data_IF_560598749680
#
_entry.id   IF_560598749680
#
_cell.length_a   1.000
_cell.length_b   1.000
_cell.length_c   1.000
_cell.angle_alpha   90.00
_cell.angle_beta   90.00
_cell.angle_gamma   90.00
#
_symmetry.space_group_name_H-M   'P 1'
#
loop_
_entity.id
_entity.type
_entity.pdbx_description
1 polymer ?
#
# COMPACT_ATOMS: atom_id res chain seq x y z
N UNK A 1 8.70 -4.94 -14.11
CA UNK A 1 10.11 -3.43 -13.31
C UNK A 1 8.86 -2.91 -12.05
N UNK A 2 8.22 -2.88 -12.22
CA UNK A 2 7.39 -2.11 -10.74
C UNK A 2 7.19 -2.65 -9.88
N UNK A 3 6.85 -3.96 -10.23
CA UNK A 3 6.12 -4.58 -9.07
C UNK A 3 7.75 -5.04 -8.03
N UNK A 4 9.07 -5.38 -8.93
CA UNK A 4 10.56 -5.82 -7.86
C UNK A 4 10.90 -4.63 -7.56
N UNK A 5 10.75 -3.23 -8.27
CA UNK A 5 11.22 -2.09 -7.73
C UNK A 5 10.15 -1.19 -6.79
N UNK A 6 9.07 -1.62 -6.42
CA UNK A 6 8.47 -1.04 -5.60
C UNK A 6 8.63 -1.64 -3.98
N UNK A 7 8.66 -2.64 -4.26
CA UNK A 7 8.46 -4.01 -3.13
C UNK A 7 10.24 -3.75 -3.03
N UNK A 8 11.63 -4.02 -3.53
CA UNK A 8 12.72 -3.21 -2.96
C UNK A 8 12.93 -1.67 -2.42
N UNK A 9 12.02 -1.11 -2.32
CA UNK A 9 12.00 0.32 -1.86
C UNK A 9 11.71 0.34 -0.23
N UNK A 10 10.83 -1.18 0.21
CA UNK A 10 10.62 -1.48 1.07
C UNK A 10 11.41 -2.86 1.87
N UNK A 11 12.56 -2.90 1.39
CA UNK A 11 13.58 -4.18 2.00
C UNK A 11 13.12 -5.36 1.26
N UNK A 12 11.76 -5.44 0.62
CA UNK A 12 12.02 -7.28 -0.06
C UNK A 12 12.47 -7.19 -1.11
N UNK A 13 13.36 -8.27 -1.36
CA UNK A 13 14.32 -8.57 -1.66
C UNK A 13 14.16 -10.06 -2.21
N UNK A 14 14.42 -10.58 -3.96
CA UNK A 14 14.07 -11.69 -4.60
C UNK A 14 15.23 -11.94 -5.35
N UNK A 15 15.60 -13.18 -6.08
CA UNK A 15 16.69 -13.84 -6.56
C UNK A 15 16.59 -13.38 -7.80
N UNK A 16 17.13 -12.50 -8.44
CA UNK A 16 17.34 -12.46 -10.24
C UNK A 16 16.67 -13.65 -10.77
N UNK A 17 17.41 -14.36 -10.62
CA UNK A 17 17.21 -16.00 -11.28
C UNK A 17 15.57 -16.37 -11.23
N UNK A 18 14.58 -16.25 -9.68
CA UNK A 18 13.43 -16.19 -9.77
C UNK A 18 12.47 -15.55 -10.33
N UNK A 19 13.16 -14.33 -10.64
CA UNK A 19 11.89 -12.60 -10.72
C UNK A 19 10.66 -13.87 -12.10
N UNK A 20 11.90 -14.19 -12.95
CA UNK A 20 10.50 -14.85 -14.21
C UNK A 20 9.41 -15.33 -13.98
N UNK A 21 10.23 -16.56 -12.75
CA UNK A 21 9.09 -17.53 -12.69
C UNK A 21 7.98 -16.92 -11.85
N UNK A 22 8.02 -16.25 -10.94
CA UNK A 22 7.61 -15.29 -10.03
C UNK A 22 6.34 -15.24 -10.60
N UNK A 23 6.86 -13.93 -11.91
CA UNK A 23 6.08 -13.19 -12.01
C UNK A 23 4.88 -13.71 -13.32
N UNK A 24 5.60 -14.74 -13.98
CA UNK A 24 5.17 -15.18 -15.28
C UNK A 24 4.49 -16.13 -15.34
N UNK A 25 4.78 -17.27 -14.33
CA UNK A 25 4.39 -18.41 -14.21
C UNK A 25 2.88 -18.31 -13.99
N UNK A 26 1.68 -19.12 -14.50
CA UNK A 26 -0.04 -18.74 -13.93
C UNK A 26 0.25 -18.90 -12.32
N UNK A 27 0.89 -20.61 -11.98
CA UNK A 27 0.66 -20.48 -10.57
C UNK A 27 2.01 -20.72 -10.26
N UNK A 28 3.00 -19.76 -9.29
CA UNK A 28 4.70 -20.02 -9.06
C UNK A 28 4.33 -20.50 -7.48
N UNK A 29 5.01 -21.44 -7.44
CA UNK A 29 6.04 -21.81 -6.24
C UNK A 29 6.33 -20.90 -5.37
N UNK A 30 6.07 -20.27 -4.39
CA UNK A 30 6.79 -19.28 -3.37
C UNK A 30 7.58 -20.07 -3.05
N UNK A 31 8.95 -19.05 -2.63
CA UNK A 31 9.77 -19.90 -1.65
C UNK A 31 9.40 -19.38 0.09
N UNK A 32 9.36 -18.27 0.12
CA UNK A 32 8.77 -17.14 0.79
C UNK A 32 8.17 -16.27 1.13
N UNK A 33 8.09 -15.30 1.82
CA UNK A 33 6.86 -14.43 1.69
C UNK A 33 6.85 -13.04 1.03
N UNK A 34 8.81 -13.02 0.73
CA UNK A 34 9.45 -11.79 -0.30
C UNK A 34 8.81 -12.40 -1.60
N UNK A 35 9.05 -13.18 -1.95
CA UNK A 35 8.39 -13.95 -3.56
C UNK A 35 6.71 -13.95 -3.70
N UNK A 36 6.26 -13.82 -2.51
CA UNK A 36 4.47 -13.59 -2.62
C UNK A 36 4.34 -12.30 -2.62
N UNK A 37 4.68 -11.63 -1.97
CA UNK A 37 4.38 -10.39 -1.81
C UNK A 37 5.15 -9.18 -3.12
N UNK A 38 5.85 -9.71 -3.97
CA UNK A 38 6.22 -9.27 -5.31
C UNK A 38 5.11 -9.98 -6.24
N UNK A 39 4.95 -10.73 -6.37
CA UNK A 39 3.57 -11.43 -7.28
C UNK A 39 2.22 -10.99 -6.78
N UNK A 40 2.13 -10.51 -5.80
CA UNK A 40 1.08 -10.13 -5.05
C UNK A 40 0.66 -8.21 -5.28
N UNK A 41 1.86 -8.10 -5.38
CA UNK A 41 1.90 -6.42 -5.93
C UNK A 41 1.76 -6.17 -7.34
N UNK A 42 2.22 -7.40 -8.30
CA UNK A 42 1.98 -7.41 -9.77
C UNK A 42 0.82 -8.12 -9.96
N UNK A 43 -0.12 -8.76 -9.22
CA UNK A 43 -1.59 -9.10 -9.44
C UNK A 43 -2.30 -8.02 -9.39
N UNK A 44 -1.80 -7.34 -8.04
CA UNK A 44 -2.54 -5.61 -7.74
C UNK A 44 -2.89 -4.54 -9.18
N UNK A 45 -1.25 -4.74 -9.69
CA UNK A 45 -1.20 -3.90 -10.84
C UNK A 45 -2.19 -4.39 -11.76
N UNK A 46 -2.19 -5.70 -12.29
CA UNK A 46 -2.61 -6.28 -13.53
C UNK A 46 -4.33 -6.17 -12.84
N UNK A 47 -4.66 -6.22 -12.00
CA UNK A 47 -6.23 -5.53 -11.73
C UNK A 47 -6.28 -4.13 -12.09
N UNK A 48 -5.61 -3.56 -11.32
CA UNK A 48 -5.95 -1.83 -11.92
C UNK A 48 -5.96 -1.99 -13.20
N UNK A 49 -4.35 -2.33 -14.24
CA UNK A 49 -4.21 -1.77 -15.41
C UNK A 49 -5.64 -2.77 -16.23
N UNK A 50 -6.37 -3.71 -15.63
CA UNK A 50 -7.61 -4.04 -16.49
C UNK A 50 -8.71 -3.35 -16.07
N UNK A 51 -9.04 -2.87 -14.71
CA UNK A 51 -10.63 -2.37 -14.61
C UNK A 51 -10.44 -1.11 -13.77
N UNK A 52 -9.75 -0.19 -14.39
CA UNK A 52 -9.14 0.93 -13.59
C UNK A 52 -10.65 1.94 -13.74
N UNK A 53 -11.31 1.55 -14.92
CA UNK A 53 -12.53 2.41 -14.70
C UNK A 53 -13.78 1.77 -13.91
N UNK A 54 -13.89 0.85 -13.15
CA UNK A 54 -14.50 0.14 -12.15
C UNK A 54 -13.84 -0.26 -11.54
N UNK A 55 -12.72 0.29 -10.99
CA UNK A 55 -12.46 0.24 -9.82
C UNK A 55 -12.33 1.84 -8.72
N UNK A 56 -13.35 2.21 -8.22
CA UNK A 56 -13.16 3.10 -7.58
C UNK A 56 -12.44 3.37 -6.55
N UNK A 57 -12.00 4.57 -6.22
CA UNK A 57 -11.57 4.68 -4.90
C UNK A 57 -12.00 4.56 -3.82
N UNK A 58 -11.97 3.74 -2.86
CA UNK A 58 -13.11 3.52 -2.06
C UNK A 58 -12.49 2.26 -0.95
N UNK A 59 -12.87 2.26 0.39
CA UNK A 59 -12.22 1.67 1.74
C UNK A 59 -11.96 0.25 1.51
N UNK A 60 -13.16 -0.52 0.55
CA UNK A 60 -13.14 -1.87 0.03
C UNK A 60 -11.92 -1.94 -1.11
N UNK A 61 -12.26 -1.43 -1.67
CA UNK A 61 -10.91 -1.11 -2.66
C UNK A 61 -9.76 -1.05 -2.36
N UNK A 62 -9.03 -0.25 -1.60
CA UNK A 62 -8.12 0.38 -0.80
C UNK A 62 -7.29 -1.59 -0.15
N UNK A 63 -9.04 -1.80 0.57
CA UNK A 63 -8.22 -2.88 1.86
C UNK A 63 -8.25 -4.48 0.77
N UNK A 64 -8.90 -4.40 -0.43
CA UNK A 64 -8.65 -5.19 -1.24
C UNK A 64 -7.09 -5.48 -1.92
N UNK A 65 -6.71 -4.08 -2.31
CA UNK A 65 -5.40 -4.12 -3.18
C UNK A 65 -4.56 -4.66 -2.01
N UNK A 66 -4.41 -3.64 -0.79
CA UNK A 66 -3.39 -3.92 0.04
C UNK A 66 -3.90 -5.72 0.20
N UNK A 67 -4.72 -6.46 0.88
CA UNK A 67 -4.72 -7.85 0.93
C UNK A 67 -3.74 -8.50 -0.31
N UNK A 68 -3.79 -8.02 -1.52
CA UNK A 68 -3.34 -9.25 -2.54
C UNK A 68 -1.86 -8.35 -2.70
N UNK A 69 -1.26 -6.93 -2.43
CA UNK A 69 0.29 -7.16 -2.15
C UNK A 69 1.10 -7.23 -0.87
N UNK A 70 0.18 -8.23 0.02
CA UNK A 70 0.35 -8.82 1.16
C UNK A 70 0.16 -10.28 1.31
N UNK A 71 -0.10 -11.03 0.39
CA UNK A 71 0.04 -12.11 -0.16
C UNK A 71 -0.90 -12.76 0.91
N UNK A 72 -2.40 -11.91 1.32
CA UNK A 72 -3.71 -12.50 1.60
C UNK A 72 -3.69 -13.27 3.20
N UNK A 73 -2.42 -13.19 4.05
CA UNK A 73 -1.99 -13.67 4.74
C UNK A 73 -2.09 -12.56 6.06
N UNK A 74 -2.45 -13.15 7.34
CA UNK A 74 -2.62 -12.26 9.09
C UNK A 74 -3.38 -11.16 8.57
N UNK A 75 -3.05 -10.21 8.98
CA UNK A 75 -3.92 -8.87 8.67
C UNK A 75 -3.90 -8.35 7.76
N UNK A 76 -3.48 -8.69 6.14
CA UNK A 76 -3.73 -8.38 4.83
C UNK A 76 -5.63 -7.33 4.61
N UNK A 77 -5.41 -7.10 4.32
CA UNK A 77 -6.55 -5.96 4.63
C UNK A 77 -7.39 -5.83 5.39
N UNK A 78 -6.53 -5.63 6.50
CA UNK A 78 -6.91 -4.85 7.56
C UNK A 78 -6.60 -3.42 7.96
N UNK A 79 -7.23 -2.52 8.31
CA UNK A 79 -6.87 -1.58 9.16
C UNK A 79 -6.47 -1.82 10.47
N UNK A 80 -5.55 -1.29 10.92
CA UNK A 80 -4.44 -1.15 11.99
C UNK A 80 -5.40 -1.10 13.34
N UNK A 81 -5.31 -2.26 14.30
CA UNK A 81 -6.04 -2.12 15.66
C UNK A 81 -5.30 -1.80 16.67
N UNK A 82 -3.89 -1.50 16.55
CA UNK A 82 -2.98 -1.09 17.41
C UNK A 82 -2.29 0.77 16.85
N UNK A 83 -2.33 0.87 17.91
CA UNK A 83 -1.31 2.24 17.26
C UNK A 83 0.25 1.70 16.70
N UNK A 84 0.56 2.06 15.69
CA UNK A 84 1.76 2.16 15.10
C UNK A 84 2.47 3.63 14.64
N UNK A 85 3.70 3.88 15.43
CA UNK A 85 4.10 5.14 14.88
C UNK A 85 5.44 4.48 14.22
N UNK A 86 5.53 5.81 13.18
CA UNK A 86 7.39 5.58 12.26
C UNK A 86 8.54 5.95 13.29
N UNK A 87 8.85 4.47 13.41
CA UNK A 87 10.02 4.62 14.31
C UNK A 87 11.48 4.37 13.46
N UNK A 88 12.25 5.22 13.79
CA UNK A 88 13.84 5.48 13.58
C UNK A 88 14.66 4.42 14.42
N UNK A 89 15.21 3.70 14.40
CA UNK A 89 16.16 2.69 15.21
C UNK A 89 17.98 3.07 15.02
N UNK A 90 18.64 3.50 15.82
CA UNK A 90 19.93 3.93 15.37
C UNK A 90 20.84 2.84 15.88
N UNK A 91 21.82 2.13 15.25
CA UNK A 91 23.38 1.31 15.76
C UNK A 91 23.18 0.93 16.83
N UNK A 92 23.18 2.15 18.12
CA UNK A 92 23.31 2.10 19.18
C UNK A 92 22.66 1.82 19.54
N UNK A 93 21.17 1.25 19.26
CA UNK A 93 19.97 0.34 20.07
C UNK A 93 19.12 1.64 20.29
N UNK A 94 19.20 3.01 20.32
CA UNK A 94 18.55 4.07 20.62
C UNK A 94 16.96 4.34 19.78
N UNK A 95 16.15 4.98 19.67
CA UNK A 95 15.00 5.01 19.16
C UNK A 95 14.17 6.14 18.94
N UNK A 96 13.84 6.73 17.69
CA UNK A 96 13.24 7.82 17.71
C UNK A 96 12.19 7.80 16.86
N UNK A 97 11.26 8.31 17.21
CA UNK A 97 9.56 8.63 16.97
C UNK A 97 9.62 9.95 15.47
N UNK A 98 10.04 8.55 14.52
CA UNK A 98 10.30 9.80 12.89
C UNK A 98 9.04 10.24 12.87
N UNK A 99 7.86 9.59 12.97
CA UNK A 99 6.49 10.18 12.36
C UNK A 99 5.23 9.75 13.43
N UNK A 100 4.20 10.58 13.81
CA UNK A 100 3.06 9.73 14.39
C UNK A 100 1.81 9.91 13.89
N UNK A 101 1.81 8.53 13.56
CA UNK A 101 0.64 8.17 12.43
C UNK A 101 -0.95 8.13 13.59
N UNK A 102 -2.02 8.74 12.70
CA UNK A 102 -3.72 8.78 13.36
C UNK A 102 -3.83 7.24 14.21
N UNK A 103 -4.37 7.55 15.50
CA UNK A 103 -4.81 6.79 16.49
C UNK A 103 -5.71 5.40 15.52
N UNK A 104 -5.21 4.36 16.02
CA UNK A 104 -5.84 2.98 15.32
C UNK A 104 -7.42 3.13 15.86
N UNK A 105 -7.70 3.58 16.98
CA UNK A 105 -9.28 3.83 16.85
C UNK A 105 -9.53 4.98 15.71
N UNK A 106 -9.32 5.94 15.22
CA UNK A 106 -9.84 7.41 14.29
C UNK A 106 -9.31 6.52 12.78
N UNK A 107 -8.34 5.70 12.40
CA UNK A 107 -7.88 5.57 11.13
C UNK A 107 -9.34 5.02 10.69
N UNK A 108 -10.09 4.67 10.87
CA UNK A 108 -11.33 4.27 9.76
C UNK A 108 -12.15 5.36 9.28
N UNK A 109 -12.51 6.48 10.19
CA UNK A 109 -12.78 7.95 9.68
C UNK A 109 -11.73 8.75 9.04
N UNK A 110 -10.67 9.00 9.63
CA UNK A 110 -9.39 9.49 8.78
C UNK A 110 -9.59 8.79 6.98
N UNK A 111 -9.87 7.51 6.99
CA UNK A 111 -9.97 6.80 5.69
C UNK A 111 -10.93 7.02 4.85
N UNK A 112 -12.19 7.39 5.65
CA UNK A 112 -13.37 7.94 4.96
C UNK A 112 -13.34 8.98 4.72
N UNK A 113 -13.19 9.85 5.65
CA UNK A 113 -12.72 11.53 5.02
C UNK A 113 -11.74 11.63 3.93
N UNK A 114 -11.00 11.03 3.73
CA UNK A 114 -9.59 11.08 2.58
C UNK A 114 -10.05 10.59 1.26
N UNK A 115 -11.00 9.75 1.53
CA UNK A 115 -11.79 9.02 0.39
C UNK A 115 -12.75 10.35 -0.13
N UNK A 116 -13.31 10.71 0.47
CA UNK A 116 -14.33 11.80 0.72
C UNK A 116 -13.87 13.09 -0.27
N UNK A 117 -12.79 13.46 0.06
CA UNK A 117 -11.80 14.64 -0.27
C UNK A 117 -11.24 14.15 -0.98
N UNK A 118 -10.73 13.64 -1.88
CA UNK A 118 -10.44 12.91 -3.13
C UNK A 118 -11.65 13.00 -4.10
N UNK A 119 -13.00 12.40 -3.54
CA UNK A 119 -13.61 11.99 -4.68
C UNK A 119 -14.40 13.73 -5.16
N UNK A 120 -14.47 14.80 -3.94
CA UNK A 120 -14.79 16.30 -4.28
C UNK A 120 -13.89 16.66 -4.84
N UNK A 121 -12.56 16.40 -4.65
CA UNK A 121 -11.44 17.09 -5.33
C UNK A 121 -11.52 17.00 -6.46
N UNK A 122 -12.25 16.16 -7.50
CA UNK A 122 -12.26 15.62 -8.77
C UNK A 122 -13.22 15.87 -9.02
N UNK A 123 -14.81 16.50 -8.77
CA UNK A 123 -15.84 16.97 -9.24
C UNK A 123 -15.56 18.44 -9.08
N UNK A 124 -15.23 19.20 -7.96
CA UNK A 124 -14.97 20.58 -8.19
C UNK A 124 -14.23 20.90 -9.12
N UNK A 125 -13.37 20.09 -9.64
CA UNK A 125 -12.11 20.43 -10.19
C UNK A 125 -11.17 22.04 -10.33
N UNK A 126 -11.16 22.08 -8.78
CA UNK A 126 -10.86 23.36 -8.29
C UNK A 126 -9.65 23.31 -8.05
N UNK A 127 -8.72 22.16 -8.25
CA UNK A 127 -6.99 21.57 -7.83
C UNK A 127 -7.09 20.50 -9.00
N UNK A 128 -5.73 20.72 -9.81
CA UNK A 128 -5.78 19.87 -10.93
C UNK A 128 -5.13 18.38 -10.00
N UNK A 129 -5.73 17.54 -10.84
CA UNK A 129 -5.63 16.04 -10.52
C UNK A 129 -4.84 15.82 -9.85
N UNK A 130 -3.12 15.79 -10.58
CA UNK A 130 -2.32 15.20 -9.62
C UNK A 130 -1.77 16.23 -8.55
N UNK A 131 -2.09 17.41 -8.51
CA UNK A 131 -1.83 18.00 -7.04
C UNK A 131 -2.72 17.34 -6.07
N UNK A 132 -3.91 17.36 -6.16
CA UNK A 132 -5.23 16.10 -5.96
C UNK A 132 -4.51 14.57 -5.01
N UNK A 133 -3.58 14.55 -6.10
CA UNK A 133 -3.31 12.42 -6.44
C UNK A 133 -1.98 12.66 -5.25
N UNK A 134 -0.64 14.23 -5.06
CA UNK A 134 0.24 14.20 -4.37
C UNK A 134 -0.37 14.13 -3.12
N UNK A 135 -1.55 15.16 -2.41
CA UNK A 135 -2.19 15.79 -1.28
C UNK A 135 -2.58 14.23 -0.70
N UNK A 136 -3.12 13.54 -1.58
CA UNK A 136 -3.77 12.04 -0.64
C UNK A 136 -2.89 10.88 -0.81
N UNK A 137 -1.79 11.09 -1.56
CA UNK A 137 -0.83 10.20 -0.92
C UNK A 137 -0.04 10.72 0.23
N UNK A 138 -0.20 11.85 0.34
CA UNK A 138 1.02 12.76 1.87
C UNK A 138 -0.14 11.84 2.77
N UNK A 139 -1.78 11.96 2.44
CA UNK A 139 -2.56 12.09 3.84
C UNK A 139 -2.52 10.35 4.37
N UNK A 140 -2.71 9.35 3.27
CA UNK A 140 -2.91 8.31 3.76
C UNK A 140 -1.64 7.78 4.21
N UNK A 141 0.08 8.32 3.77
CA UNK A 141 0.75 8.16 4.49
C UNK A 141 0.93 8.23 5.82
N UNK A 142 0.54 9.68 5.82
CA UNK A 142 0.36 10.19 7.26
C UNK A 142 -1.10 9.39 8.15
N UNK A 143 -1.70 9.01 7.69
CA UNK A 143 -2.68 8.12 8.18
C UNK A 143 -2.25 6.78 8.74
N UNK A 144 -1.72 6.41 7.93
CA UNK A 144 -0.67 4.82 7.98
C UNK A 144 -1.58 3.72 8.36
N UNK A 145 -2.93 3.35 7.29
CA UNK A 145 -3.95 2.05 7.66
C UNK A 145 -3.72 1.51 8.36
N UNK A 146 -2.39 0.96 7.56
CA UNK A 146 -2.12 -0.95 7.74
C UNK A 146 -0.81 -1.04 8.45
N UNK A 147 -1.00 -1.99 9.58
CA UNK A 147 0.67 -2.27 10.36
C UNK A 147 1.78 -2.59 9.56
N UNK A 148 1.87 -2.84 7.84
CA UNK A 148 2.50 -2.83 7.37
C UNK A 148 2.21 -2.94 5.99
N UNK A 149 3.43 -2.62 4.45
CA UNK A 149 2.95 -2.33 3.26
C UNK A 149 1.61 -0.96 2.78
N UNK A 150 2.27 -0.05 4.00
CA UNK A 150 1.77 1.35 3.38
C UNK A 150 2.31 2.18 1.88
N UNK A 151 3.51 1.85 2.41
CA UNK A 151 4.36 2.27 1.04
C UNK A 151 4.34 1.60 -0.32
N UNK A 152 3.65 0.57 -0.10
CA UNK A 152 3.66 0.06 -1.46
C UNK A 152 1.88 0.48 -1.96
N UNK A 153 1.00 0.29 -1.01
CA UNK A 153 0.02 0.36 -1.79
C UNK A 153 -0.09 2.04 -1.57
N UNK A 154 0.69 2.44 -1.28
CA UNK A 154 0.38 4.14 -1.35
C UNK A 154 0.97 4.69 -3.44
N UNK A 155 1.85 3.41 -3.79
CA UNK A 155 2.05 3.13 -4.82
C UNK A 155 1.40 3.34 -5.99
N UNK A 156 0.21 2.51 -5.38
CA UNK A 156 -1.01 2.07 -6.73
C UNK A 156 -2.17 2.91 -6.48
N UNK A 157 -2.13 3.29 -5.02
CA UNK A 157 -3.29 4.46 -5.33
C UNK A 157 -2.87 5.87 -5.32
#
# INVERSE_FOLDING_TARGET
>A
ESAVSSNRIEGVIIDPNRVRDILVAPRPLFRDRDEEEVRGYRDALTLIHKNAAELPIGNETICHLHALTRGQIWDAGQYKTKNSDIIERYPDGSERVRFRTIPAAETWEAMDTLISDWQQCLEDRWVPPLIALAAFNLDFLCIHPFRDGNGRLSRLI
#
